data_IF_971524681284
#
_entry.id   IF_971524681284
#
_cell.length_a   1.000
_cell.length_b   1.000
_cell.length_c   1.000
_cell.angle_alpha   90.00
_cell.angle_beta   90.00
_cell.angle_gamma   90.00
#
_symmetry.space_group_name_H-M   'P 1'
#
loop_
_entity.id
_entity.type
_entity.pdbx_description
1 polymer ?
#
# COMPACT_ATOMS: atom_id res chain seq x y z
N UNK A 1 23.65 52.71 22.01
CA UNK A 1 22.44 52.82 21.76
C UNK A 1 21.79 51.21 20.84
N UNK A 2 22.30 50.92 20.50
CA UNK A 2 22.21 50.07 19.37
C UNK A 2 21.42 48.35 20.79
N UNK A 3 22.54 48.39 21.46
CA UNK A 3 21.94 47.16 22.79
C UNK A 3 20.69 47.97 23.36
N UNK A 4 20.23 49.02 23.75
CA UNK A 4 18.84 49.49 24.22
C UNK A 4 17.91 49.76 23.05
N UNK A 5 17.85 50.19 22.21
CA UNK A 5 17.05 50.06 21.17
C UNK A 5 16.75 48.93 20.45
N UNK A 6 17.55 47.69 20.22
CA UNK A 6 17.21 46.85 19.46
C UNK A 6 17.35 45.46 20.20
N UNK A 7 18.35 45.48 20.78
CA UNK A 7 18.78 44.26 21.43
C UNK A 7 18.74 44.30 22.75
N UNK A 8 17.96 45.31 23.27
CA UNK A 8 17.33 44.60 24.79
C UNK A 8 16.91 43.53 25.66
N UNK A 9 17.86 43.61 26.76
CA UNK A 9 18.20 41.97 27.60
C UNK A 9 18.51 40.93 26.54
N UNK A 10 18.85 41.00 25.70
CA UNK A 10 19.84 39.96 24.85
C UNK A 10 21.16 39.82 25.34
N UNK A 11 21.53 38.57 25.40
CA UNK A 11 22.87 38.16 25.59
C UNK A 11 23.91 37.95 24.73
N UNK A 12 24.36 39.41 23.82
CA UNK A 12 25.06 39.35 22.78
C UNK A 12 26.37 39.23 22.50
N UNK A 13 27.13 39.29 23.86
CA UNK A 13 28.64 39.83 23.78
C UNK A 13 28.89 38.02 24.47
N UNK A 14 30.13 37.78 24.21
CA UNK A 14 30.67 36.39 24.78
C UNK A 14 32.11 36.76 25.24
N UNK A 15 32.94 36.73 26.04
CA UNK A 15 34.58 37.18 25.99
C UNK A 15 35.14 35.50 26.25
N UNK A 16 35.92 35.20 25.17
CA UNK A 16 36.82 34.42 24.99
C UNK A 16 38.24 34.76 25.47
N UNK A 17 38.71 33.82 25.51
CA UNK A 17 40.62 33.91 26.24
C UNK A 17 41.18 33.44 24.52
N UNK A 18 42.09 34.36 23.69
CA UNK A 18 42.65 34.25 22.91
C UNK A 18 44.10 34.47 22.85
N UNK A 19 45.03 33.34 22.53
CA UNK A 19 46.38 33.11 22.53
C UNK A 19 46.74 33.84 21.04
N UNK A 20 47.63 35.23 21.64
CA UNK A 20 47.85 35.65 20.18
C UNK A 20 49.25 35.54 19.90
N UNK A 21 49.81 35.72 18.88
CA UNK A 21 51.25 35.04 18.22
C UNK A 21 52.43 35.10 18.68
N UNK A 22 51.71 35.90 20.03
CA UNK A 22 53.13 36.25 21.60
C UNK A 22 52.98 35.67 22.14
N UNK A 23 52.23 34.72 22.67
CA UNK A 23 51.87 33.74 23.33
C UNK A 23 50.82 34.55 24.95
N UNK A 24 51.01 35.52 24.53
CA UNK A 24 50.07 36.03 25.75
C UNK A 24 48.65 36.16 25.16
N UNK A 25 48.17 35.71 26.85
CA UNK A 25 46.48 35.62 26.48
C UNK A 25 45.73 36.60 26.38
N UNK A 26 44.69 36.98 25.68
CA UNK A 26 43.54 38.32 25.73
C UNK A 26 42.26 37.77 26.00
N UNK A 27 41.23 38.36 26.47
CA UNK A 27 40.12 38.27 26.82
C UNK A 27 39.39 39.19 25.52
N UNK A 28 39.36 38.59 24.55
CA UNK A 28 38.73 39.14 23.57
C UNK A 28 37.30 38.98 23.26
N UNK A 29 35.78 40.55 23.16
CA UNK A 29 34.98 40.15 23.16
C UNK A 29 34.30 39.14 21.80
N UNK A 30 33.57 38.49 21.85
CA UNK A 30 33.09 38.32 20.38
C UNK A 30 31.32 38.42 20.55
N UNK A 31 31.14 38.78 19.16
CA UNK A 31 29.59 39.29 19.17
C UNK A 31 28.42 37.96 18.17
N UNK A 32 27.52 37.90 18.84
CA UNK A 32 26.39 37.37 18.04
C UNK A 32 25.75 38.08 16.73
N UNK A 33 25.52 37.09 16.08
CA UNK A 33 24.67 37.70 14.62
C UNK A 33 24.11 38.61 14.85
N UNK A 34 22.96 39.02 15.65
CA UNK A 34 21.85 40.41 15.85
C UNK A 34 22.86 41.72 16.34
N UNK A 35 23.73 40.86 16.89
CA UNK A 35 24.84 42.10 17.35
C UNK A 35 25.32 42.71 15.73
N UNK A 36 25.60 41.95 14.92
CA UNK A 36 26.49 42.40 13.72
C UNK A 36 25.40 42.23 12.86
N UNK A 37 24.21 42.17 12.77
CA UNK A 37 22.96 43.33 12.00
C UNK A 37 22.77 44.44 12.12
N UNK A 38 22.63 44.57 13.51
CA UNK A 38 21.78 45.22 14.15
C UNK A 38 22.67 46.72 14.05
N UNK A 39 24.25 46.95 14.34
CA UNK A 39 25.41 47.21 14.24
C UNK A 39 25.83 47.47 12.40
N UNK A 40 25.62 46.45 11.70
CA UNK A 40 25.75 46.42 9.89
C UNK A 40 24.67 47.46 9.38
N UNK A 41 23.84 47.43 9.94
CA UNK A 41 22.34 48.43 9.31
C UNK A 41 22.72 49.98 9.95
N UNK A 42 23.37 50.05 10.77
CA UNK A 42 23.20 52.02 11.90
C UNK A 42 25.18 52.16 11.35
N UNK A 43 25.76 51.80 11.00
CA UNK A 43 26.82 51.89 10.65
C UNK A 43 27.15 53.17 9.48
N UNK A 44 27.08 54.25 9.04
CA UNK A 44 27.55 55.35 8.30
C UNK A 44 28.76 55.40 7.61
N UNK A 45 29.18 54.14 6.95
CA UNK A 45 30.47 53.94 6.63
C UNK A 45 30.33 52.84 5.18
N UNK A 46 31.22 52.97 4.43
CA UNK A 46 31.33 52.67 2.86
C UNK A 46 31.18 50.99 3.26
N UNK A 47 31.36 50.58 4.40
CA UNK A 47 31.34 49.41 4.67
C UNK A 47 30.64 48.69 5.02
N UNK A 48 29.57 49.71 6.08
CA UNK A 48 28.08 49.35 6.21
C UNK A 48 27.33 49.31 5.08
N UNK A 49 27.43 50.78 4.19
CA UNK A 49 26.77 50.17 2.66
C UNK A 49 26.92 48.82 2.16
N UNK A 50 28.70 48.63 2.27
CA UNK A 50 28.94 46.84 1.06
C UNK A 50 28.08 46.01 2.06
N UNK A 51 27.52 46.08 3.15
CA UNK A 51 27.36 44.76 4.20
C UNK A 51 25.56 44.93 3.78
N UNK A 52 25.00 46.33 4.21
CA UNK A 52 23.49 46.25 3.40
C UNK A 52 23.03 45.88 2.06
N UNK A 53 23.89 46.19 1.19
CA UNK A 53 24.16 45.63 -0.45
C UNK A 53 24.04 43.95 -0.31
N UNK A 54 25.34 43.66 0.63
CA UNK A 54 24.64 42.30 0.48
C UNK A 54 24.02 41.43 1.73
N UNK A 55 23.40 41.92 2.31
CA UNK A 55 22.91 41.44 3.37
C UNK A 55 21.55 41.68 2.87
N UNK A 56 20.91 42.55 1.65
CA UNK A 56 19.93 42.78 1.00
C UNK A 56 19.98 41.27 -0.03
N UNK A 57 20.89 41.19 -0.67
CA UNK A 57 21.27 40.08 -1.91
C UNK A 57 20.71 38.68 -1.45
N UNK A 58 21.12 38.66 -0.35
CA UNK A 58 20.48 36.86 0.17
C UNK A 58 19.20 37.18 1.04
N UNK A 59 18.40 38.33 1.59
CA UNK A 59 17.69 38.17 1.62
C UNK A 59 16.27 38.01 1.04
N UNK A 60 16.59 39.18 -0.29
CA UNK A 60 15.78 38.47 -1.84
C UNK A 60 15.70 36.93 -2.10
N UNK A 61 17.05 36.46 -2.48
CA UNK A 61 17.11 34.97 -2.82
C UNK A 61 16.59 34.47 -1.99
N UNK A 62 16.47 34.45 -0.46
CA UNK A 62 15.94 33.51 0.29
C UNK A 62 14.49 33.15 0.72
N UNK A 63 14.27 34.74 0.26
CA UNK A 63 12.28 34.96 -0.16
C UNK A 63 11.83 34.24 -1.38
N UNK A 64 12.84 34.24 -2.32
CA UNK A 64 12.60 34.15 -3.61
C UNK A 64 12.09 32.77 -3.49
N UNK A 65 13.62 32.30 -3.17
CA UNK A 65 13.80 30.55 -2.95
C UNK A 65 12.16 30.35 -2.23
N UNK A 66 12.23 30.39 -0.61
CA UNK A 66 11.46 30.16 -0.33
C UNK A 66 10.08 30.03 -0.99
N UNK A 67 9.57 30.84 -1.57
CA UNK A 67 8.35 30.85 -2.16
C UNK A 67 8.19 29.89 -3.26
N UNK A 68 9.44 29.45 -3.97
CA UNK A 68 9.66 28.88 -5.36
C UNK A 68 9.55 27.31 -4.35
N UNK A 69 9.76 27.71 -3.51
CA UNK A 69 9.78 25.69 -2.97
C UNK A 69 8.48 25.70 -2.27
N UNK A 70 7.92 26.44 -1.94
CA UNK A 70 6.21 26.48 -1.37
C UNK A 70 5.70 26.21 -2.65
N UNK A 71 5.82 26.88 -3.52
CA UNK A 71 4.43 26.63 -4.65
C UNK A 71 4.98 24.91 -5.29
N UNK A 72 6.10 24.36 -5.23
CA UNK A 72 6.66 23.25 -5.89
C UNK A 72 5.71 22.24 -4.69
N UNK A 73 6.01 22.61 -3.63
CA UNK A 73 5.63 21.52 -2.51
C UNK A 73 3.71 21.56 -2.68
N UNK A 74 2.87 22.56 -2.51
CA UNK A 74 1.77 22.29 -2.78
C UNK A 74 1.22 21.63 -4.04
N UNK A 75 1.99 21.58 -5.21
CA UNK A 75 1.93 21.07 -6.77
C UNK A 75 2.33 19.47 -6.81
N UNK A 76 3.02 18.95 -5.93
CA UNK A 76 3.72 17.79 -5.32
C UNK A 76 2.46 17.32 -4.27
N UNK A 77 1.92 18.08 -3.54
CA UNK A 77 0.93 17.32 -2.53
C UNK A 77 -0.74 17.13 -3.48
N UNK A 78 -0.86 18.09 -4.49
CA UNK A 78 -1.56 17.84 -5.15
C UNK A 78 -1.63 16.91 -6.11
N UNK A 79 -0.59 16.68 -7.05
CA UNK A 79 -0.33 15.19 -7.48
C UNK A 79 -0.42 14.12 -6.71
N UNK A 80 0.03 14.01 -5.91
CA UNK A 80 0.28 12.67 -5.20
C UNK A 80 -1.30 12.57 -4.58
N UNK A 81 -1.90 13.31 -3.88
CA UNK A 81 -3.73 13.38 -3.90
C UNK A 81 -4.54 12.71 -5.14
N UNK A 82 -4.01 13.44 -6.58
CA UNK A 82 -4.62 12.43 -7.67
C UNK A 82 -4.04 11.21 -8.12
N UNK A 83 -2.51 11.00 -7.52
CA UNK A 83 -2.13 10.02 -7.64
C UNK A 83 -3.22 8.78 -6.70
N UNK A 84 -2.83 8.65 -5.42
CA UNK A 84 -3.90 8.01 -4.07
C UNK A 84 -4.87 8.00 -4.70
N UNK A 85 -6.10 8.68 -5.34
CA UNK A 85 -7.35 8.75 -5.70
C UNK A 85 -7.48 7.52 -7.26
N UNK A 86 -6.15 7.92 -7.89
CA UNK A 86 -6.65 6.85 -8.89
C UNK A 86 -6.16 5.63 -8.84
N UNK A 87 -4.96 5.46 -7.51
CA UNK A 87 -4.72 4.22 -7.04
C UNK A 87 -5.99 3.20 -6.46
N UNK A 88 -6.37 4.16 -5.44
CA UNK A 88 -7.92 3.75 -4.38
C UNK A 88 -8.57 3.28 -5.76
N UNK A 89 -8.94 4.25 -6.65
CA UNK A 89 -9.84 3.61 -7.85
C UNK A 89 -9.63 2.54 -8.30
N UNK A 90 -8.20 2.28 -9.17
CA UNK A 90 -7.88 1.18 -9.75
C UNK A 90 -7.62 -0.20 -8.77
N UNK A 91 -7.84 -0.47 -7.36
CA UNK A 91 -7.03 -1.28 -6.54
C UNK A 91 -8.69 -1.52 -5.99
N UNK A 92 -9.78 -1.04 -5.85
CA UNK A 92 -11.46 -1.16 -6.03
C UNK A 92 -11.81 -2.13 -7.30
N UNK A 93 -11.36 -1.38 -8.39
CA UNK A 93 -11.82 -1.89 -9.50
C UNK A 93 -11.08 -3.04 -10.32
N UNK A 94 -10.59 -3.15 -10.34
CA UNK A 94 -9.46 -4.14 -10.97
C UNK A 94 -8.78 -5.25 -10.25
N UNK A 95 -8.76 -5.31 -8.51
CA UNK A 95 -8.29 -5.88 -7.85
C UNK A 95 -9.56 -6.97 -7.30
N UNK A 96 -9.72 -8.16 -6.95
CA UNK A 96 -10.60 -9.05 -6.25
C UNK A 96 -11.00 -8.69 -5.04
N UNK A 97 -12.08 -8.66 -4.42
CA UNK A 97 -12.32 -7.89 -3.21
C UNK A 97 -11.80 -8.56 -2.40
N UNK A 98 -11.01 -8.06 -1.12
CA UNK A 98 -10.43 -9.13 -0.19
C UNK A 98 -10.99 -10.31 0.92
N UNK A 99 -12.06 -9.08 1.01
CA UNK A 99 -13.08 -9.79 1.90
C UNK A 99 -14.81 -9.28 1.68
N UNK A 100 -15.82 -9.63 1.97
CA UNK A 100 -17.39 -9.48 1.64
C UNK A 100 -18.31 -10.38 2.44
N UNK A 101 -19.38 -10.06 2.39
CA UNK A 101 -20.70 -10.49 2.95
C UNK A 101 -21.66 -10.46 1.24
N UNK A 102 -22.27 -11.63 0.69
CA UNK A 102 -23.26 -11.60 0.20
C UNK A 102 -24.68 -11.84 0.64
N UNK A 103 -25.76 -11.17 0.50
CA UNK A 103 -26.99 -11.58 0.81
C UNK A 103 -27.35 -12.58 0.31
N UNK A 104 -28.37 -13.33 0.98
CA UNK A 104 -29.60 -14.14 -0.02
C UNK A 104 -30.26 -13.39 -1.22
N UNK A 105 -30.48 -14.29 -2.28
CA UNK A 105 -30.33 -13.87 -3.70
C UNK A 105 -29.49 -13.37 -4.54
N UNK A 106 -28.38 -12.72 -4.26
CA UNK A 106 -27.23 -11.92 -4.47
C UNK A 106 -26.81 -13.69 -5.44
N UNK A 107 -27.68 -14.29 -6.23
CA UNK A 107 -26.73 -15.62 -6.68
C UNK A 107 -26.09 -15.41 -8.08
N UNK A 108 -25.98 -14.21 -9.00
CA UNK A 108 -25.12 -13.76 -10.25
C UNK A 108 -23.89 -13.13 -9.57
N UNK A 109 -24.47 -12.46 -8.75
CA UNK A 109 -23.20 -11.30 -8.16
C UNK A 109 -21.58 -12.41 -7.55
N UNK A 110 -22.36 -13.68 -6.64
CA UNK A 110 -21.61 -14.74 -6.08
C UNK A 110 -21.08 -15.39 -7.04
N UNK A 111 -22.09 -15.94 -7.87
CA UNK A 111 -21.25 -16.52 -9.21
C UNK A 111 -20.34 -15.98 -9.94
N UNK A 112 -20.67 -14.33 -10.24
CA UNK A 112 -19.65 -13.67 -10.88
C UNK A 112 -18.13 -13.50 -10.05
N UNK A 113 -18.37 -13.25 -8.87
CA UNK A 113 -16.89 -13.32 -7.64
C UNK A 113 -16.69 -14.30 -8.14
N UNK A 114 -17.02 -15.74 -7.84
CA UNK A 114 -16.25 -17.01 -7.74
C UNK A 114 -15.31 -17.43 -9.26
N UNK A 115 -16.32 -16.92 -10.13
CA UNK A 115 -15.90 -17.26 -11.57
C UNK A 115 -14.71 -15.97 -11.80
N UNK A 116 -14.77 -14.67 -11.61
CA UNK A 116 -13.78 -13.83 -11.61
C UNK A 116 -12.29 -13.85 -10.62
N UNK A 117 -12.32 -15.17 -9.61
CA UNK A 117 -11.48 -15.67 -8.84
C UNK A 117 -10.76 -16.80 -9.75
N UNK A 118 -11.43 -17.22 -10.29
CA UNK A 118 -10.78 -18.52 -11.05
C UNK A 118 -10.39 -18.11 -12.31
N UNK A 119 -10.66 -17.17 -13.05
CA UNK A 119 -9.66 -16.50 -13.92
C UNK A 119 -8.94 -15.43 -14.00
N UNK A 120 -8.41 -15.39 -12.35
CA UNK A 120 -6.87 -14.89 -11.89
C UNK A 120 -5.91 -15.50 -11.66
N UNK A 121 -6.08 -17.42 -11.90
CA UNK A 121 -5.36 -18.40 -11.99
C UNK A 121 -4.41 -17.97 -12.96
N UNK A 122 -3.31 -18.37 -12.98
CA UNK A 122 -2.34 -18.47 -14.15
C UNK A 122 -1.41 -19.47 -14.12
N UNK A 123 -1.53 -20.61 -12.68
CA UNK A 123 -1.25 -21.84 -13.03
C UNK A 123 -1.69 -22.96 -12.70
N UNK A 124 -2.07 -23.15 -11.38
CA UNK A 124 -3.14 -23.48 -10.11
C UNK A 124 -4.54 -23.33 -10.34
N UNK A 125 -5.27 -23.82 -9.18
CA UNK A 125 -6.58 -23.89 -8.49
C UNK A 125 -6.51 -25.17 -8.01
N UNK A 126 -6.51 -25.31 -6.46
CA UNK A 126 -7.08 -25.68 -5.59
C UNK A 126 -8.39 -25.53 -5.23
N UNK A 127 -9.30 -26.65 -5.01
CA UNK A 127 -11.01 -26.59 -4.32
C UNK A 127 -10.96 -27.05 -3.30
N UNK A 128 -11.50 -27.26 -1.92
CA UNK A 128 -12.05 -27.66 -1.10
C UNK A 128 -13.26 -27.45 -0.51
N UNK A 129 -14.48 -28.27 -1.06
CA UNK A 129 -15.49 -28.12 -1.11
C UNK A 129 -16.44 -29.44 -1.29
N UNK A 130 -16.92 -29.92 -0.02
CA UNK A 130 -17.55 -30.65 0.59
C UNK A 130 -18.47 -31.22 -0.15
N UNK A 131 -19.79 -30.05 -1.05
CA UNK A 131 -20.64 -30.24 -1.72
C UNK A 131 -20.31 -29.81 -3.24
N UNK A 132 -19.76 -30.90 -3.78
CA UNK A 132 -19.99 -30.62 -5.48
C UNK A 132 -20.72 -31.46 -6.37
N UNK A 133 -20.63 -30.46 -7.32
CA UNK A 133 -21.77 -30.99 -8.45
C UNK A 133 -21.49 -30.30 -10.25
N UNK A 134 -22.19 -30.77 -10.97
CA UNK A 134 -21.43 -30.31 -12.80
C UNK A 134 -21.42 -28.54 -12.40
N UNK A 135 -21.95 -27.98 -12.26
CA UNK A 135 -22.24 -26.77 -11.18
C UNK A 135 -20.76 -25.90 -11.35
N UNK A 136 -20.25 -26.99 -10.39
CA UNK A 136 -19.07 -26.50 -10.03
C UNK A 136 -17.87 -26.65 -11.32
N UNK A 137 -17.66 -27.82 -11.72
CA UNK A 137 -17.09 -28.06 -12.71
C UNK A 137 -17.23 -26.88 -14.00
N UNK A 138 -18.35 -26.89 -14.20
CA UNK A 138 -18.71 -26.02 -15.04
C UNK A 138 -17.81 -24.51 -14.99
N UNK A 139 -17.50 -23.64 -13.18
CA UNK A 139 -17.08 -22.83 -13.13
C UNK A 139 -15.71 -22.95 -12.91
N UNK A 140 -15.35 -23.80 -12.83
CA UNK A 140 -13.90 -24.26 -12.93
C UNK A 140 -13.08 -24.53 -14.65
N UNK A 141 -14.44 -24.44 -15.17
CA UNK A 141 -13.93 -24.81 -16.71
C UNK A 141 -14.21 -23.20 -17.12
N UNK A 142 -14.00 -22.27 -16.55
CA UNK A 142 -13.89 -21.07 -16.59
C UNK A 142 -12.39 -20.28 -16.76
N UNK A 143 -11.61 -21.19 -16.20
CA UNK A 143 -10.33 -20.59 -16.06
C UNK A 143 -9.67 -20.73 -17.02
N UNK A 144 -8.55 -19.82 -17.28
CA UNK A 144 -7.32 -20.07 -18.16
C UNK A 144 -7.08 -21.26 -19.00
N UNK A 145 -6.71 -21.00 -20.01
CA UNK A 145 -5.53 -21.78 -20.76
C UNK A 145 -4.58 -22.79 -20.05
N UNK A 146 -4.22 -23.64 -19.54
CA UNK A 146 -3.01 -24.37 -18.76
C UNK A 146 -3.31 -24.40 -17.73
N UNK A 147 -4.34 -23.58 -16.80
CA UNK A 147 -4.21 -23.81 -15.56
C UNK A 147 -4.58 -25.37 -15.06
N UNK A 148 -4.19 -25.98 -14.12
CA UNK A 148 -4.32 -27.39 -13.45
C UNK A 148 -5.87 -26.62 -12.52
N UNK A 149 -6.43 -27.59 -12.68
CA UNK A 149 -7.48 -27.80 -11.11
C UNK A 149 -7.68 -28.80 -10.63
N UNK A 150 -7.65 -29.13 -8.94
CA UNK A 150 -7.69 -29.72 -8.24
C UNK A 150 -9.05 -29.58 -7.26
N UNK A 151 -10.12 -30.40 -7.07
CA UNK A 151 -11.06 -30.56 -6.49
C UNK A 151 -10.82 -31.90 -5.20
N UNK A 152 -10.85 -31.34 -3.89
CA UNK A 152 -11.21 -31.82 -2.58
C UNK A 152 -12.50 -31.96 -1.91
N UNK A 153 -13.17 -33.12 -2.07
CA UNK A 153 -14.50 -33.20 -1.70
C UNK A 153 -14.95 -34.22 -0.71
N UNK A 154 -15.94 -34.48 -0.06
CA UNK A 154 -16.04 -35.09 0.82
C UNK A 154 -16.60 -36.39 0.46
N UNK A 155 -17.52 -36.44 -0.89
CA UNK A 155 -17.91 -37.75 -1.29
C UNK A 155 -17.48 -37.33 -3.14
N UNK A 156 -17.69 -38.49 -3.58
CA UNK A 156 -17.42 -38.73 -5.30
C UNK A 156 -18.68 -39.27 -5.03
N UNK A 157 -19.81 -38.93 -5.77
CA UNK A 157 -20.78 -40.13 -6.01
C UNK A 157 -20.75 -40.23 -7.25
N UNK A 158 -21.36 -41.73 -8.05
CA UNK A 158 -21.76 -41.93 -9.14
C UNK A 158 -21.85 -40.96 -10.68
N UNK A 159 -22.60 -39.84 -9.91
CA UNK A 159 -23.56 -39.02 -10.51
C UNK A 159 -21.92 -37.88 -10.93
N UNK A 160 -21.24 -37.43 -9.68
CA UNK A 160 -20.28 -36.54 -10.11
C UNK A 160 -19.04 -36.92 -10.92
N UNK A 161 -18.99 -38.62 -11.14
CA UNK A 161 -17.90 -38.79 -11.56
C UNK A 161 -17.98 -39.15 -13.20
N UNK A 162 -19.31 -39.82 -13.75
CA UNK A 162 -20.23 -39.37 -14.65
C UNK A 162 -19.89 -38.13 -15.21
N UNK A 163 -20.04 -37.38 -14.21
CA UNK A 163 -19.76 -35.53 -15.31
C UNK A 163 -19.23 -35.08 -15.29
N UNK A 164 -18.26 -35.08 -14.29
CA UNK A 164 -16.22 -35.25 -14.38
C UNK A 164 -15.90 -36.01 -15.20
N UNK A 165 -15.66 -37.28 -15.75
CA UNK A 165 -15.40 -37.62 -16.67
C UNK A 165 -15.87 -37.57 -18.20
N UNK A 166 -17.02 -36.55 -18.20
CA UNK A 166 -17.73 -36.52 -19.66
C UNK A 166 -17.34 -34.85 -20.04
N UNK A 167 -16.80 -33.99 -18.75
CA UNK A 167 -16.38 -32.64 -18.33
C UNK A 167 -14.76 -33.01 -19.23
N UNK A 168 -14.29 -33.54 -18.87
CA UNK A 168 -12.85 -33.94 -19.14
C UNK A 168 -12.39 -34.89 -20.21
N UNK A 169 -13.43 -34.98 -20.75
CA UNK A 169 -13.03 -35.33 -22.66
C UNK A 169 -13.11 -34.66 -23.17
N UNK A 170 -13.87 -32.98 -23.04
CA UNK A 170 -14.64 -31.93 -23.74
C UNK A 170 -13.78 -30.79 -23.33
N UNK A 171 -12.90 -30.79 -22.17
CA UNK A 171 -12.38 -29.06 -21.74
C UNK A 171 -10.99 -29.56 -20.61
N UNK A 172 -10.23 -29.20 -20.36
CA UNK A 172 -8.82 -29.11 -19.64
C UNK A 172 -9.13 -30.05 -18.24
N UNK A 173 -8.90 -31.05 -18.36
CA UNK A 173 -9.12 -32.23 -16.86
C UNK A 173 -9.26 -31.37 -15.78
N UNK A 174 -9.75 -31.73 -14.62
CA UNK A 174 -10.27 -31.67 -13.35
C UNK A 174 -9.85 -32.46 -12.95
N UNK A 175 -8.63 -33.40 -11.53
CA UNK A 175 -8.76 -34.05 -10.35
C UNK A 175 -9.68 -33.69 -9.78
N UNK A 176 -9.97 -34.90 -9.16
CA UNK A 176 -11.13 -34.70 -7.79
C UNK A 176 -10.24 -35.80 -7.07
N UNK A 177 -10.43 -35.68 -5.53
CA UNK A 177 -9.90 -36.34 -4.23
C UNK A 177 -11.36 -36.31 -3.13
N UNK A 178 -11.17 -37.25 -2.72
CA UNK A 178 -11.59 -37.11 -1.39
C UNK A 178 -11.05 -36.48 0.06
N UNK A 179 -11.77 -35.66 0.64
CA UNK A 179 -11.02 -35.45 1.81
C UNK A 179 -12.17 -34.86 2.76
N UNK A 180 -12.25 -35.36 4.19
CA UNK A 180 -13.46 -35.28 5.01
C UNK A 180 -13.10 -34.52 6.03
N UNK A 181 -11.92 -34.01 6.23
CA UNK A 181 -11.59 -33.53 7.20
C UNK A 181 -11.94 -31.72 7.10
N UNK A 182 -12.37 -31.30 6.19
CA UNK A 182 -12.75 -29.77 6.25
C UNK A 182 -14.28 -29.55 6.81
N UNK A 183 -14.66 -28.59 7.24
CA UNK A 183 -15.90 -27.89 7.43
C UNK A 183 -16.17 -26.81 6.62
N UNK A 184 -14.78 -26.18 6.26
CA UNK A 184 -14.54 -24.97 5.42
C UNK A 184 -14.56 -24.90 4.43
N UNK A 185 -14.95 -24.34 3.03
CA UNK A 185 -14.64 -24.22 1.82
C UNK A 185 -13.35 -23.38 1.76
N UNK A 186 -12.11 -23.66 0.91
CA UNK A 186 -11.05 -22.64 0.65
C UNK A 186 -11.08 -22.97 -1.31
N UNK A 187 -10.62 -21.74 -1.62
CA UNK A 187 -10.19 -21.50 -3.03
C UNK A 187 -9.05 -20.99 -2.85
N UNK A 188 -7.87 -22.29 -3.17
CA UNK A 188 -6.29 -21.51 -3.74
C UNK A 188 -6.14 -20.97 -4.88
N UNK A 189 -5.62 -20.18 -4.91
CA UNK A 189 -5.01 -20.05 -6.40
C UNK A 189 -3.56 -19.79 -7.06
N UNK A 190 -2.77 -20.23 -7.52
CA UNK A 190 -1.46 -20.53 -7.50
C UNK A 190 -0.59 -20.85 -6.63
N UNK A 191 -1.03 -21.37 -5.47
CA UNK A 191 -0.13 -21.93 -4.53
C UNK A 191 0.22 -20.81 -3.99
N UNK A 192 -0.56 -19.14 -3.88
CA UNK A 192 -0.21 -18.00 -3.11
C UNK A 192 -1.39 -17.64 -2.57
N UNK A 193 -2.55 -17.51 -3.31
CA UNK A 193 -3.86 -16.97 -2.56
C UNK A 193 -4.80 -17.45 -1.64
N UNK A 194 -5.09 -17.74 -0.71
CA UNK A 194 -5.94 -18.50 -0.12
C UNK A 194 -7.24 -17.82 0.23
N UNK A 195 -8.67 -18.43 -0.45
CA UNK A 195 -9.87 -17.68 -0.01
C UNK A 195 -10.71 -18.26 1.05
N UNK A 196 -10.98 -17.74 2.19
CA UNK A 196 -11.87 -18.88 2.48
C UNK A 196 -13.34 -18.31 2.13
N UNK A 197 -14.37 -19.56 1.87
CA UNK A 197 -15.71 -19.22 1.05
C UNK A 197 -16.54 -19.45 2.16
N UNK A 198 -17.86 -18.80 2.80
CA UNK A 198 -18.51 -19.46 3.71
C UNK A 198 -19.69 -20.22 3.09
N UNK A 199 -19.72 -20.46 1.74
CA UNK A 199 -20.58 -21.28 0.92
C UNK A 199 -20.44 -21.95 -0.11
N UNK A 200 -20.75 -23.67 0.11
CA UNK A 200 -20.31 -24.32 -1.11
C UNK A 200 -20.73 -23.40 -2.44
N UNK A 201 -19.67 -24.06 -3.77
CA UNK A 201 -19.78 -22.86 -4.78
C UNK A 201 -21.33 -23.59 -5.47
N UNK A 202 -21.43 -24.20 -5.48
CA UNK A 202 -23.07 -24.81 -6.15
C UNK A 202 -24.15 -23.96 -5.63
N UNK A 203 -24.09 -23.45 -4.42
CA UNK A 203 -25.20 -22.73 -3.34
C UNK A 203 -24.89 -21.18 -3.05
N UNK A 204 -23.88 -20.91 -3.99
CA UNK A 204 -23.50 -19.62 -3.74
C UNK A 204 -24.86 -18.64 -4.01
N UNK A 205 -24.59 -17.64 -2.97
CA UNK A 205 -25.86 -16.37 -3.04
C UNK A 205 -27.30 -17.21 -2.86
N UNK A 206 -27.33 -18.58 -2.17
CA UNK A 206 -28.88 -18.84 -2.20
C UNK A 206 -29.63 -18.30 -1.02
N UNK A 207 -28.15 -18.30 0.14
CA UNK A 207 -27.90 -17.89 1.46
C UNK A 207 -27.03 -17.10 1.68
N UNK A 208 -27.26 -15.75 2.83
CA UNK A 208 -26.07 -14.90 3.06
C UNK A 208 -24.56 -15.88 3.19
N UNK A 209 -23.75 -15.10 2.75
CA UNK A 209 -22.41 -15.79 3.25
C UNK A 209 -21.29 -14.87 3.34
N UNK A 210 -20.12 -15.13 3.85
CA UNK A 210 -19.18 -14.36 3.66
C UNK A 210 -17.57 -15.00 3.13
N UNK A 211 -16.91 -13.92 2.41
CA UNK A 211 -15.35 -14.72 1.97
C UNK A 211 -14.68 -13.55 2.58
N UNK A 212 -13.20 -14.06 2.75
CA UNK A 212 -12.12 -13.45 2.97
C UNK A 212 -11.01 -14.11 2.14
N UNK A 213 -10.26 -13.16 1.77
CA UNK A 213 -8.77 -13.84 1.32
C UNK A 213 -7.85 -14.16 2.65
N UNK A 214 -7.10 -15.30 3.10
CA UNK A 214 -6.29 -15.21 4.32
C UNK A 214 -5.14 -15.02 3.73
N UNK A 215 -4.29 -14.12 4.83
CA UNK A 215 -2.96 -14.17 5.20
C UNK A 215 -2.23 -15.04 5.40
N UNK A 216 -2.56 -16.12 4.92
CA UNK A 216 -1.50 -17.28 5.34
C UNK A 216 -1.03 -18.25 3.96
N UNK A 217 0.26 -19.04 4.57
CA UNK A 217 0.47 -19.76 3.63
C UNK A 217 0.44 -21.05 2.96
N UNK A 218 0.00 -21.20 1.98
CA UNK A 218 -1.43 -22.20 1.06
C UNK A 218 -0.97 -23.81 1.99
N UNK A 219 0.40 -24.00 2.40
CA UNK A 219 1.23 -24.91 2.46
C UNK A 219 0.21 -25.52 4.57
N UNK A 220 -0.07 -24.76 4.69
CA UNK A 220 -0.61 -24.87 6.16
C UNK A 220 -1.67 -25.48 5.94
N UNK A 221 -2.65 -25.56 4.91
CA UNK A 221 -3.69 -26.36 4.43
C UNK A 221 -3.59 -27.37 3.74
N UNK A 222 -2.64 -27.33 2.76
CA UNK A 222 -2.66 -28.22 1.45
C UNK A 222 -1.62 -29.20 2.20
N UNK A 223 -0.54 -29.37 3.03
CA UNK A 223 0.20 -30.62 3.93
C UNK A 223 -0.81 -31.19 4.50
N UNK A 224 -2.33 -31.12 4.75
CA UNK A 224 -3.26 -32.03 5.46
C UNK A 224 -4.19 -32.89 4.24
N UNK A 225 -3.39 -32.58 3.18
CA UNK A 225 -4.56 -32.84 1.83
C UNK A 225 -3.78 -34.11 1.30
#
# INVERSE_FOLDING_TARGET
NVLKEELDNQVVVAKFATTAADGKVYQTEHYNLDMVISVGFRVKSRRGVDFRRWANTILKEYMLKGYAINQRIEQLEKTVALHSEKIDFFVRTSLPPVEGIFFDGQIFDAYKFATDLIKTAKKSLLLIDNYVDESVLLMLSKRNPGVSATIYTQKITAQLQLDLDKHNDQYTPINIRTYRNSHDRFLIVDDKEVYHIGASLKDLGKKMFAFSKLEIEPNLITIKL
#
